data_IF_083422011058
#
_entry.id   IF_083422011058
#
_cell.length_a   1.000
_cell.length_b   1.000
_cell.length_c   1.000
_cell.angle_alpha   90.00
_cell.angle_beta   90.00
_cell.angle_gamma   90.00
#
_symmetry.space_group_name_H-M   'P 1'
#
loop_
_entity.id
_entity.type
_entity.pdbx_description
1 polymer ?
#
# COMPACT_ATOMS: atom_id res chain seq x y z
N UNK A 1 -24.39 -8.64 -31.75
CA UNK A 1 -24.66 -8.93 -32.73
C UNK A 1 -25.81 -10.48 -32.84
N UNK A 2 -26.20 -11.42 -32.18
CA UNK A 2 -27.27 -12.26 -32.23
C UNK A 2 -28.63 -11.53 -32.16
N UNK A 3 -28.31 -10.04 -31.34
CA UNK A 3 -29.49 -9.68 -31.26
C UNK A 3 -30.21 -8.55 -32.20
N UNK A 4 -29.24 -7.88 -32.71
CA UNK A 4 -28.85 -7.16 -33.98
C UNK A 4 -29.40 -8.01 -34.89
N UNK A 5 -29.26 -9.55 -35.44
CA UNK A 5 -29.91 -10.39 -36.40
C UNK A 5 -31.05 -10.83 -35.87
N UNK A 6 -31.49 -10.92 -34.71
CA UNK A 6 -33.40 -11.03 -34.40
C UNK A 6 -33.68 -9.76 -34.31
N UNK A 7 -32.88 -8.61 -34.99
CA UNK A 7 -34.13 -7.22 -35.18
C UNK A 7 -34.19 -6.60 -33.34
N UNK A 8 -33.46 -6.93 -32.83
CA UNK A 8 -33.40 -6.37 -31.76
C UNK A 8 -32.41 -4.94 -31.61
N UNK A 9 -32.89 -4.01 -30.93
CA UNK A 9 -31.65 -2.72 -31.13
C UNK A 9 -30.64 -2.64 -29.58
N UNK A 10 -30.23 -3.76 -29.73
CA UNK A 10 -28.71 -3.50 -28.51
C UNK A 10 -27.39 -2.72 -29.23
N UNK A 11 -26.69 -2.01 -28.05
CA UNK A 11 -26.09 -1.77 -27.94
C UNK A 11 -24.71 -1.85 -27.37
N UNK A 12 -23.43 -1.57 -27.11
CA UNK A 12 -22.22 -1.48 -26.25
C UNK A 12 -21.92 -0.28 -25.64
N UNK A 13 -21.41 -0.39 -24.63
CA UNK A 13 -20.74 0.64 -23.67
C UNK A 13 -19.53 0.08 -22.72
N UNK A 14 -18.58 0.76 -21.92
CA UNK A 14 -17.33 0.41 -21.21
C UNK A 14 -17.86 1.42 -19.91
N UNK A 15 -17.51 0.35 -18.96
CA UNK A 15 -17.47 0.91 -17.29
C UNK A 15 -16.01 0.24 -17.11
N UNK A 16 -15.52 1.92 -17.19
CA UNK A 16 -14.03 1.64 -16.63
C UNK A 16 -14.31 2.69 -15.40
N UNK A 17 -13.40 2.71 -14.15
CA UNK A 17 -13.47 3.48 -13.03
C UNK A 17 -12.61 4.53 -13.62
N UNK A 18 -11.25 4.27 -13.85
CA UNK A 18 -9.88 4.94 -14.20
C UNK A 18 -8.91 4.64 -15.83
N UNK A 19 -8.92 5.28 -16.43
CA UNK A 19 -8.24 6.86 -16.06
C UNK A 19 -10.08 7.57 -15.98
N UNK A 20 -10.01 8.56 -15.60
CA UNK A 20 -10.88 9.44 -14.89
C UNK A 20 -11.22 10.67 -16.11
N UNK A 21 -12.06 10.50 -16.84
CA UNK A 21 -11.74 10.96 -18.78
C UNK A 21 -11.70 12.42 -18.46
N UNK A 22 -12.77 12.72 -17.91
CA UNK A 22 -12.97 14.73 -17.76
C UNK A 22 -11.59 15.46 -16.27
N UNK A 23 -10.78 14.47 -15.62
CA UNK A 23 -9.86 15.00 -14.98
C UNK A 23 -8.52 15.39 -15.75
N UNK A 24 -7.67 16.11 -15.75
CA UNK A 24 -6.57 16.65 -16.51
C UNK A 24 -5.14 14.97 -16.22
N UNK A 25 -4.36 14.81 -17.21
CA UNK A 25 -4.16 13.68 -17.51
C UNK A 25 -3.49 13.64 -16.18
N UNK A 26 -2.83 14.99 -15.84
CA UNK A 26 -1.54 14.89 -14.67
C UNK A 26 -2.77 15.01 -13.16
N UNK A 27 -3.55 14.82 -13.20
CA UNK A 27 -4.07 14.94 -12.46
C UNK A 27 -3.58 13.69 -10.91
N UNK A 28 -3.53 14.10 -9.99
CA UNK A 28 -2.83 12.81 -9.10
C UNK A 28 -3.50 11.39 -8.99
N UNK A 29 -4.98 11.79 -8.89
CA UNK A 29 -6.28 10.41 -9.14
C UNK A 29 -5.77 9.77 -10.56
N UNK A 30 -5.78 10.32 -11.93
CA UNK A 30 -5.09 9.55 -13.41
C UNK A 30 -3.33 9.11 -12.92
N UNK A 31 -3.02 9.47 -12.03
CA UNK A 31 -1.55 9.36 -12.06
C UNK A 31 -1.42 7.99 -10.75
N UNK A 32 -2.19 8.15 -10.17
CA UNK A 32 -2.41 7.17 -9.31
C UNK A 32 -2.76 5.89 -9.82
N UNK A 33 -3.81 5.88 -11.18
CA UNK A 33 -4.01 4.76 -11.86
C UNK A 33 -3.16 4.21 -13.08
N UNK A 34 -1.99 5.12 -13.32
CA UNK A 34 -0.52 4.61 -14.05
C UNK A 34 0.51 4.38 -13.37
N UNK A 35 0.62 4.64 -12.26
CA UNK A 35 1.28 4.09 -10.79
C UNK A 35 0.63 2.52 -10.96
N UNK A 36 -0.77 2.01 -10.51
CA UNK A 36 -1.16 1.00 -10.41
C UNK A 36 -1.12 -0.26 -11.44
N UNK A 37 -1.23 0.37 -12.58
CA UNK A 37 -0.44 -0.21 -13.62
C UNK A 37 0.87 -0.23 -14.30
N UNK A 38 2.37 0.44 -13.70
CA UNK A 38 3.46 0.53 -13.53
C UNK A 38 3.89 -0.63 -14.64
N UNK A 39 3.78 -1.92 -13.88
CA UNK A 39 3.97 -3.09 -14.34
C UNK A 39 3.69 -3.55 -15.93
N UNK A 40 2.62 -3.00 -15.89
CA UNK A 40 1.75 -3.77 -17.69
C UNK A 40 1.86 -2.81 -18.40
N UNK A 41 2.29 -1.31 -17.82
CA UNK A 41 2.40 -0.44 -18.98
C UNK A 41 1.29 0.50 -19.64
N UNK A 42 0.52 0.23 -19.02
CA UNK A 42 -0.66 0.92 -19.01
C UNK A 42 -0.76 2.68 -19.00
N UNK A 43 -0.14 3.25 -19.70
CA UNK A 43 0.26 4.90 -19.71
C UNK A 43 -1.83 5.58 -20.16
N UNK A 44 -1.63 6.52 -19.38
CA UNK A 44 -2.46 7.42 -19.64
C UNK A 44 -1.87 8.33 -20.70
N UNK A 45 -2.94 8.99 -21.98
CA UNK A 45 -3.00 9.78 -22.82
C UNK A 45 -4.32 10.62 -23.24
N UNK A 46 -4.01 11.48 -23.63
CA UNK A 46 -4.94 12.15 -24.13
C UNK A 46 -5.82 11.74 -25.24
N UNK A 47 -7.60 11.65 -25.24
CA UNK A 47 -7.83 10.99 -26.16
C UNK A 47 -8.21 12.18 -27.44
N UNK A 48 -7.50 11.63 -28.80
CA UNK A 48 -7.33 12.36 -30.17
C UNK A 48 -8.31 12.18 -30.99
N UNK A 49 -9.09 11.07 -30.48
CA UNK A 49 -10.66 10.86 -31.48
C UNK A 49 -11.55 12.27 -30.82
N UNK A 50 -11.82 11.95 -29.23
CA UNK A 50 -12.37 13.14 -28.61
C UNK A 50 -12.35 14.35 -28.78
N UNK A 51 -10.66 15.11 -28.76
CA UNK A 51 -10.10 16.33 -28.90
C UNK A 51 -10.57 16.48 -31.32
N UNK A 52 -10.71 15.74 -31.75
CA UNK A 52 -10.82 15.89 -32.90
C UNK A 52 -12.47 16.06 -33.33
N UNK A 53 -13.27 15.45 -32.46
CA UNK A 53 -14.90 15.57 -32.61
C UNK A 53 -15.51 16.62 -31.75
N UNK A 54 -15.07 17.00 -30.99
CA UNK A 54 -15.82 17.69 -29.91
C UNK A 54 -15.10 19.27 -29.41
N UNK A 55 -13.27 18.71 -29.81
CA UNK A 55 -12.26 20.21 -29.71
C UNK A 55 -12.34 19.79 -27.70
N UNK A 56 -12.94 19.18 -27.36
CA UNK A 56 -12.63 18.50 -25.77
C UNK A 56 -11.22 17.67 -25.52
N UNK A 57 -10.78 18.21 -24.18
CA UNK A 57 -9.45 17.49 -23.72
C UNK A 57 -10.17 16.17 -23.56
N UNK A 58 -9.83 14.75 -23.59
CA UNK A 58 -10.31 14.00 -22.52
C UNK A 58 -9.17 13.30 -22.46
N UNK A 59 -9.07 12.07 -21.18
CA UNK A 59 -8.30 11.20 -20.84
C UNK A 59 -8.78 9.91 -21.44
N UNK A 60 -7.78 9.07 -21.91
CA UNK A 60 -8.11 7.78 -21.71
C UNK A 60 -6.65 7.16 -21.74
N UNK A 61 -6.48 5.68 -22.15
CA UNK A 61 -5.27 4.88 -22.05
C UNK A 61 -4.81 4.26 -23.74
N UNK A 62 -3.63 4.24 -23.42
CA UNK A 62 -3.02 3.82 -24.77
C UNK A 62 -3.84 3.08 -25.18
N UNK A 63 -3.73 1.68 -24.97
CA UNK A 63 -4.49 0.45 -25.13
C UNK A 63 -5.98 0.52 -26.31
N UNK A 64 -6.83 1.54 -25.15
CA UNK A 64 -8.38 1.94 -26.17
C UNK A 64 -8.12 2.79 -27.22
N UNK A 65 -6.80 3.73 -26.74
CA UNK A 65 -7.16 4.84 -28.04
C UNK A 65 -6.28 3.84 -29.50
N UNK A 66 -5.55 2.57 -29.14
CA UNK A 66 -4.90 2.42 -30.25
C UNK A 66 -6.26 1.22 -30.73
N UNK A 67 -6.79 0.65 -29.94
CA UNK A 67 -8.16 -0.07 -30.60
C UNK A 67 -9.00 0.65 -31.41
N UNK A 68 -9.25 1.48 -30.65
CA UNK A 68 -10.76 2.01 -30.76
C UNK A 68 -10.97 2.27 -32.61
N UNK A 69 -10.13 2.44 -33.76
CA UNK A 69 -10.33 2.75 -34.87
C UNK A 69 -11.07 1.07 -35.17
N UNK A 70 -9.98 -0.50 -34.48
CA UNK A 70 -10.60 -1.68 -34.88
C UNK A 70 -12.24 -1.77 -34.67
N UNK A 71 -12.70 -1.20 -33.24
CA UNK A 71 -13.87 -1.35 -32.79
C UNK A 71 -14.93 -0.53 -33.30
N UNK A 72 -14.47 1.20 -34.12
CA UNK A 72 -15.25 1.59 -34.91
C UNK A 72 -15.78 0.89 -36.10
N UNK A 73 -14.57 0.26 -36.93
CA UNK A 73 -15.00 -0.32 -37.51
C UNK A 73 -16.06 -1.90 -37.70
N UNK A 74 -15.40 -2.15 -36.54
CA UNK A 74 -16.67 -3.40 -36.16
C UNK A 74 -18.05 -2.83 -35.49
N UNK A 75 -18.49 -1.86 -35.28
CA UNK A 75 -19.89 -0.78 -35.49
C UNK A 75 -20.19 -0.79 -36.81
N UNK A 76 -19.55 -0.15 -37.26
CA UNK A 76 -20.02 0.29 -38.48
C UNK A 76 -20.79 -0.90 -39.21
N UNK A 77 -19.86 -2.62 -38.87
CA UNK A 77 -20.47 -3.38 -39.43
C UNK A 77 -21.45 -3.97 -38.85
N UNK A 78 -22.03 -3.88 -37.90
CA UNK A 78 -22.59 -4.55 -37.36
C UNK A 78 -24.05 -3.46 -36.77
N UNK A 79 -24.19 -2.44 -37.21
CA UNK A 79 -25.25 -1.66 -36.92
C UNK A 79 -25.87 -1.00 -38.42
N UNK A 80 -26.76 -0.50 -38.41
CA UNK A 80 -27.08 0.49 -39.94
C UNK A 80 -27.16 1.53 -39.86
N UNK A 81 -26.70 2.31 -40.56
CA UNK A 81 -26.89 3.83 -40.55
C UNK A 81 -27.88 4.39 -40.03
N UNK A 82 -27.23 5.66 -39.01
CA UNK A 82 -28.49 5.74 -38.14
C UNK A 82 -29.15 5.47 -36.74
N UNK A 83 -28.30 4.16 -37.19
CA UNK A 83 -27.94 3.26 -35.22
C UNK A 83 -27.24 4.65 -34.22
N UNK A 84 -27.54 4.90 -33.16
CA UNK A 84 -27.22 5.59 -31.91
C UNK A 84 -25.54 4.77 -31.86
N UNK A 85 -25.01 3.89 -32.45
CA UNK A 85 -23.95 3.60 -32.08
C UNK A 85 -23.30 4.22 -32.84
N UNK A 86 -23.33 4.40 -34.06
CA UNK A 86 -22.70 4.82 -35.36
C UNK A 86 -22.66 6.11 -34.79
N UNK A 87 -22.82 7.14 -33.73
CA UNK A 87 -22.73 8.21 -32.80
C UNK A 87 -21.30 8.33 -32.43
N UNK A 88 -21.35 7.23 -31.68
CA UNK A 88 -19.40 6.82 -30.53
C UNK A 88 -18.34 7.27 -31.74
N UNK A 89 -17.94 8.84 -31.56
CA UNK A 89 -16.47 8.92 -31.71
C UNK A 89 -15.21 9.38 -31.75
N UNK A 90 -15.45 8.00 -30.06
CA UNK A 90 -14.22 8.38 -29.26
C UNK A 90 -14.30 7.16 -28.19
N UNK A 91 -13.33 6.64 -27.86
CA UNK A 91 -12.92 5.88 -26.59
C UNK A 91 -14.07 6.38 -25.75
N UNK A 92 -14.38 7.49 -25.28
CA UNK A 92 -14.35 8.57 -24.78
C UNK A 92 -15.89 8.48 -24.55
N UNK A 93 -16.32 8.79 -25.78
CA UNK A 93 -17.62 8.31 -25.80
C UNK A 93 -18.33 6.95 -25.67
N UNK A 94 -17.41 6.29 -26.39
CA UNK A 94 -17.92 4.55 -25.60
C UNK A 94 -17.91 4.50 -23.92
N UNK A 95 -17.74 5.32 -22.96
CA UNK A 95 -17.24 5.18 -21.94
C UNK A 95 -18.26 5.75 -20.89
N UNK A 96 -18.67 5.48 -19.78
CA UNK A 96 -20.02 5.69 -18.58
C UNK A 96 -19.55 6.15 -17.74
N UNK A 97 -18.55 6.39 -17.64
CA UNK A 97 -17.61 6.72 -16.42
C UNK A 97 -18.31 8.39 -16.26
N UNK A 98 -18.85 8.50 -14.00
CA UNK A 98 -19.17 9.67 -13.64
C UNK A 98 -18.14 10.26 -12.65
N UNK A 99 -17.27 9.33 -12.28
CA UNK A 99 -16.41 9.43 -11.14
C UNK A 99 -16.42 11.15 -10.37
N UNK A 100 -15.86 11.68 -11.41
CA UNK A 100 -15.67 13.33 -11.50
C UNK A 100 -16.76 14.02 -10.60
N UNK A 101 -17.99 13.59 -11.02
CA UNK A 101 -19.29 13.96 -10.31
C UNK A 101 -19.48 13.96 -9.09
N UNK A 102 -19.16 12.52 -8.47
CA UNK A 102 -18.55 12.53 -7.20
C UNK A 102 -17.73 12.83 -6.05
N UNK A 103 -16.73 14.10 -6.84
CA UNK A 103 -15.57 14.47 -5.88
C UNK A 103 -16.23 15.60 -5.04
N UNK A 104 -16.04 15.49 -4.46
CA UNK A 104 -16.71 16.60 -3.38
C UNK A 104 -15.45 17.42 -3.10
N UNK A 105 -14.46 16.47 -2.20
CA UNK A 105 -13.77 17.45 -2.17
C UNK A 105 -12.34 17.13 -2.97
N UNK A 106 -11.04 17.59 -3.78
CA UNK A 106 -10.22 17.52 -4.81
C UNK A 106 -8.93 17.64 -3.87
N UNK A 107 -9.34 18.25 -3.21
CA UNK A 107 -7.97 17.97 -2.26
C UNK A 107 -6.97 17.35 -1.14
N UNK A 108 -8.42 16.67 -0.95
CA UNK A 108 -8.45 15.15 -0.37
C UNK A 108 -8.14 13.90 -0.98
N UNK A 109 -8.73 14.46 -2.29
CA UNK A 109 -8.50 13.34 -3.13
C UNK A 109 -7.04 13.14 -3.80
N UNK A 110 -7.24 14.40 -4.04
CA UNK A 110 -5.55 14.47 -4.67
C UNK A 110 -4.16 13.97 -3.79
N UNK A 111 -4.26 14.06 -2.39
CA UNK A 111 -3.45 14.00 -0.89
C UNK A 111 -3.46 12.11 -1.00
N UNK A 112 -4.82 11.77 -1.19
CA UNK A 112 -4.79 10.42 -1.14
C UNK A 112 -4.21 9.76 -2.15
N UNK A 113 -4.73 10.18 -3.24
CA UNK A 113 -4.16 10.17 -4.30
C UNK A 113 -2.36 9.53 -4.60
N UNK A 114 -1.73 10.55 -4.23
CA UNK A 114 -0.06 11.11 -4.13
C UNK A 114 -0.04 9.87 -3.20
N UNK A 115 -0.73 10.06 -1.83
CA UNK A 115 -0.18 8.37 -0.90
C UNK A 115 -0.01 7.56 -1.54
N UNK A 116 -1.11 7.01 -2.37
CA UNK A 116 -1.22 5.73 -3.52
C UNK A 116 0.00 5.92 -4.17
N UNK A 117 0.62 6.73 -4.48
CA UNK A 117 1.88 6.92 -5.60
C UNK A 117 2.79 6.35 -4.86
N UNK A 118 2.98 6.69 -3.94
CA UNK A 118 3.96 6.30 -2.62
C UNK A 118 4.26 5.17 -2.51
N UNK A 119 2.94 4.22 -2.18
CA UNK A 119 2.83 3.29 -1.39
C UNK A 119 3.46 2.26 -2.67
N UNK A 120 2.62 3.06 -4.38
CA UNK A 120 3.06 1.73 -5.74
C UNK A 120 4.57 1.57 -5.07
N UNK A 121 4.89 2.97 -5.38
CA UNK A 121 6.74 2.89 -5.27
C UNK A 121 7.92 2.05 -4.16
N UNK A 122 6.79 1.65 -2.95
CA UNK A 122 7.12 0.70 -2.41
C UNK A 122 7.18 -0.05 -2.73
N UNK A 123 5.80 -0.75 -3.27
CA UNK A 123 5.52 -1.85 -3.46
C UNK A 123 6.45 -2.55 -4.86
N UNK A 124 6.46 -1.67 -5.66
CA UNK A 124 7.15 -2.45 -6.74
C UNK A 124 8.64 -2.49 -6.44
N UNK A 125 9.19 -1.83 -5.67
CA UNK A 125 10.63 -1.72 -5.21
C UNK A 125 10.49 -3.51 -4.16
N UNK A 126 10.41 -3.91 -3.60
CA UNK A 126 10.14 -5.12 -2.95
C UNK A 126 9.42 -6.25 -3.91
N UNK A 127 8.54 -5.72 -4.76
CA UNK A 127 8.48 -6.78 -6.00
C UNK A 127 9.86 -7.32 -6.71
N UNK A 128 10.53 -6.14 -7.15
CA UNK A 128 11.68 -6.24 -7.63
C UNK A 128 12.71 -6.99 -6.44
N UNK A 129 12.93 -6.74 -5.16
CA UNK A 129 13.63 -7.75 -4.72
C UNK A 129 13.43 -9.06 -4.60
N UNK A 130 12.51 -9.45 -4.67
CA UNK A 130 11.48 -10.40 -4.63
C UNK A 130 11.76 -11.35 -6.11
N UNK A 131 11.96 -10.36 -6.92
CA UNK A 131 12.03 -11.28 -8.25
C UNK A 131 10.83 -11.04 -8.94
N UNK A 132 9.71 -10.57 -8.82
CA UNK A 132 8.37 -10.64 -9.52
C UNK A 132 8.22 -9.79 -9.96
N UNK A 133 8.63 -8.74 -10.35
CA UNK A 133 9.08 -7.62 -11.22
C UNK A 133 10.30 -7.15 -11.70
N UNK A 134 10.43 -6.32 -12.76
CA UNK A 134 11.29 -5.92 -14.12
C UNK A 134 11.94 -4.73 -13.68
N UNK A 135 13.16 -4.17 -13.96
CA UNK A 135 13.61 -2.90 -13.49
C UNK A 135 12.75 -1.73 -14.01
N UNK A 136 12.57 -1.53 -15.32
CA UNK A 136 11.50 -0.91 -16.56
C UNK A 136 10.32 -0.79 -15.44
N UNK A 137 9.81 -1.16 -14.87
CA UNK A 137 8.51 -1.18 -13.62
C UNK A 137 9.43 0.03 -12.42
N UNK A 138 10.59 -0.18 -12.31
CA UNK A 138 11.01 1.15 -11.31
C UNK A 138 11.37 2.20 -12.24
N UNK A 139 11.94 2.28 -12.95
CA UNK A 139 11.98 3.59 -13.57
C UNK A 139 10.59 4.06 -14.15
N UNK A 140 9.71 3.51 -14.46
CA UNK A 140 8.50 3.96 -14.90
C UNK A 140 7.94 4.62 -13.67
N UNK A 141 8.05 4.41 -12.40
CA UNK A 141 7.73 4.10 -11.31
C UNK A 141 8.38 5.72 -10.89
N UNK A 142 9.54 5.84 -10.81
CA UNK A 142 10.15 7.17 -10.85
C UNK A 142 10.16 7.84 -11.78
N UNK A 143 9.47 8.16 -12.44
CA UNK A 143 8.96 8.81 -14.02
C UNK A 143 7.66 9.51 -13.25
N UNK A 144 6.94 8.70 -12.75
CA UNK A 144 5.51 8.80 -12.10
C UNK A 144 5.33 9.40 -10.98
N UNK A 145 6.80 9.03 -9.83
CA UNK A 145 6.67 10.19 -8.47
C UNK A 145 7.20 11.01 -8.94
N UNK A 146 7.70 11.50 -9.88
CA UNK A 146 8.69 12.83 -10.50
C UNK A 146 7.45 13.28 -10.68
N UNK A 147 6.78 13.21 -12.06
CA UNK A 147 5.61 13.89 -13.14
C UNK A 147 4.11 14.61 -11.27
N UNK A 148 4.23 13.75 -10.04
CA UNK A 148 3.38 14.72 -9.10
C UNK A 148 4.57 15.30 -7.90
N UNK A 149 5.41 15.13 -8.32
CA UNK A 149 6.82 15.76 -7.35
C UNK A 149 6.47 15.38 -5.38
N UNK A 150 6.47 13.98 -5.83
CA UNK A 150 6.23 13.07 -4.69
C UNK A 150 7.58 12.63 -4.06
N UNK A 151 7.61 12.64 -3.32
CA UNK A 151 9.20 11.66 -2.00
C UNK A 151 8.19 10.76 -1.17
N UNK A 152 9.70 9.62 -1.51
CA UNK A 152 9.35 8.79 -0.34
C UNK A 152 8.78 8.78 1.13
N UNK A 153 9.85 10.44 1.62
CA UNK A 153 9.47 10.60 2.84
C UNK A 153 8.29 11.93 2.72
N UNK A 154 7.64 11.94 1.76
CA UNK A 154 6.41 12.54 2.10
C UNK A 154 5.45 11.57 2.82
N UNK A 155 5.55 10.14 2.93
CA UNK A 155 4.64 9.27 3.95
C UNK A 155 5.41 9.14 5.27
N UNK A 156 4.57 9.72 5.74
CA UNK A 156 4.71 10.08 7.93
C UNK A 156 5.26 9.06 8.20
N UNK A 157 5.63 8.01 8.29
CA UNK A 157 5.81 6.90 8.77
C UNK A 157 7.36 6.55 8.25
N UNK A 158 8.09 6.96 6.87
CA UNK A 158 8.93 6.52 6.39
C UNK A 158 9.99 6.77 7.22
N UNK A 159 10.28 8.15 7.46
CA UNK A 159 11.24 8.69 7.98
C UNK A 159 11.72 8.40 9.53
N UNK A 160 10.76 8.19 10.31
CA UNK A 160 10.54 7.55 11.93
C UNK A 160 10.88 5.96 11.43
N UNK A 161 10.56 5.15 10.92
CA UNK A 161 11.07 3.84 10.49
C UNK A 161 12.54 3.50 10.21
N UNK A 162 13.03 4.43 9.25
CA UNK A 162 14.77 4.68 9.44
C UNK A 162 15.29 5.14 10.14
N UNK A 163 14.93 6.04 11.46
CA UNK A 163 15.42 6.85 12.16
C UNK A 163 15.62 5.65 13.44
N UNK A 164 14.29 4.98 13.69
CA UNK A 164 13.91 3.82 14.51
C UNK A 164 15.33 3.10 14.35
N UNK A 165 15.83 2.56 12.90
CA UNK A 165 16.87 1.49 12.73
C UNK A 165 17.85 2.30 13.00
N UNK A 166 18.41 3.30 12.87
CA UNK A 166 19.65 3.88 12.88
C UNK A 166 20.18 4.02 14.45
N UNK A 167 18.79 4.15 15.16
CA UNK A 167 18.80 4.24 16.62
C UNK A 167 18.78 3.23 17.24
N UNK A 168 18.61 2.11 16.26
CA UNK A 168 18.86 0.84 17.29
C UNK A 168 20.02 0.14 17.08
N UNK A 169 20.93 0.85 15.86
CA UNK A 169 22.21 0.82 15.88
C UNK A 169 23.10 1.51 16.79
N UNK A 170 22.72 2.92 17.37
CA UNK A 170 23.46 3.60 18.22
C UNK A 170 23.48 2.92 19.54
N UNK A 171 22.01 2.32 20.00
CA UNK A 171 21.67 1.59 21.32
C UNK A 171 22.04 -0.32 21.08
N UNK A 172 23.12 -0.68 20.53
CA UNK A 172 23.53 -1.69 20.44
C UNK A 172 24.31 -2.12 21.92
N UNK A 173 24.17 -1.21 22.62
CA UNK A 173 24.89 -1.87 24.05
C UNK A 173 23.96 -1.71 24.98
N UNK A 174 22.74 -1.39 24.60
CA UNK A 174 21.71 -1.73 25.22
C UNK A 174 20.64 -2.18 24.95
N UNK A 175 21.39 -3.73 24.45
CA UNK A 175 20.31 -4.55 23.80
C UNK A 175 19.50 -4.29 22.83
N UNK A 176 19.50 -3.52 21.76
CA UNK A 176 18.59 -3.23 20.91
C UNK A 176 19.93 -4.28 19.42
N UNK A 177 18.50 -4.30 18.19
CA UNK A 177 19.52 -4.91 17.53
C UNK A 177 19.65 -6.39 17.61
N UNK A 178 20.31 -7.11 16.27
CA UNK A 178 20.05 -8.90 16.97
C UNK A 178 21.41 -9.16 15.57
N UNK A 179 22.37 -9.96 16.16
CA UNK A 179 23.47 -10.86 15.46
C UNK A 179 23.73 -9.78 14.65
N UNK A 180 23.96 -8.17 14.72
CA UNK A 180 24.75 -7.29 13.81
C UNK A 180 23.83 -6.69 12.69
N UNK A 181 22.31 -6.92 13.16
CA UNK A 181 21.31 -6.83 11.94
C UNK A 181 20.22 -5.61 13.06
N UNK A 182 19.89 -4.38 12.55
CA UNK A 182 19.54 -3.18 12.80
C UNK A 182 18.22 -2.53 12.07
N UNK A 183 17.15 -3.11 12.75
CA UNK A 183 15.41 -2.87 11.79
C UNK A 183 14.90 -1.62 12.86
N UNK A 184 14.25 -1.01 11.72
CA UNK A 184 13.21 -0.09 12.18
C UNK A 184 11.83 -0.13 11.95
N UNK A 185 10.71 0.12 12.31
CA UNK A 185 9.36 0.13 12.27
C UNK A 185 8.84 1.10 12.79
N UNK A 186 7.87 1.75 11.88
CA UNK A 186 6.72 2.75 12.08
C UNK A 186 5.27 2.84 11.91
N UNK A 187 4.31 3.31 12.91
CA UNK A 187 2.90 3.69 12.74
C UNK A 187 2.68 4.71 12.74
N UNK A 188 1.92 5.24 11.97
CA UNK A 188 0.89 6.39 12.74
C UNK A 188 -0.24 5.99 13.09
N UNK A 189 -0.64 6.59 14.55
CA UNK A 189 -2.00 6.18 14.96
C UNK A 189 -2.82 7.00 15.16
N UNK A 190 -4.00 7.04 14.98
CA UNK A 190 -5.07 8.21 15.08
C UNK A 190 -5.67 8.04 16.73
N UNK A 191 -5.21 9.39 17.39
CA UNK A 191 -5.99 9.17 18.70
C UNK A 191 -7.27 9.14 18.52
N UNK A 192 -7.73 9.22 19.71
CA UNK A 192 -9.46 9.58 19.94
C UNK A 192 -9.32 11.36 20.12
N UNK A 193 -8.02 11.84 20.65
CA UNK A 193 -8.40 13.41 20.11
C UNK A 193 -8.19 14.09 18.89
N UNK A 194 -8.28 13.26 18.08
CA UNK A 194 -8.64 13.51 16.66
C UNK A 194 -7.57 14.35 16.13
N UNK A 195 -6.12 13.63 16.39
CA UNK A 195 -4.61 14.16 15.72
C UNK A 195 -4.18 12.76 15.49
N UNK A 196 -2.77 12.34 15.29
CA UNK A 196 -1.78 11.23 14.68
C UNK A 196 -0.77 11.59 15.84
N UNK A 197 -0.08 10.08 16.00
CA UNK A 197 0.77 10.13 16.38
C UNK A 197 1.91 8.79 16.22
N UNK A 198 2.91 9.29 15.77
CA UNK A 198 4.05 8.47 15.26
C UNK A 198 4.28 7.58 16.58
N UNK A 199 4.59 6.11 16.16
CA UNK A 199 4.82 5.07 17.29
C UNK A 199 5.33 4.56 16.59
N UNK A 200 7.19 4.14 17.14
CA UNK A 200 7.92 3.48 16.31
C UNK A 200 8.87 1.91 17.41
N UNK A 201 9.10 1.21 16.73
CA UNK A 201 9.61 0.29 17.22
C UNK A 201 10.84 -0.29 16.50
N UNK A 202 11.71 -0.81 17.37
CA UNK A 202 13.07 -1.37 17.27
C UNK A 202 13.24 -3.04 17.41
N UNK A 203 14.16 -3.32 16.35
CA UNK A 203 14.60 -5.31 16.72
C UNK A 203 15.59 -5.31 18.12
N UNK A 204 15.06 -6.20 18.57
CA UNK A 204 16.01 -7.14 19.63
C UNK A 204 16.16 -8.14 19.87
N UNK A 205 16.97 -8.97 21.09
CA UNK A 205 16.98 -10.25 21.29
C UNK A 205 15.48 -10.85 21.18
N UNK A 206 14.74 -10.19 21.80
CA UNK A 206 13.50 -10.50 21.87
C UNK A 206 12.60 -10.07 20.70
N UNK A 207 12.51 -9.14 20.40
CA UNK A 207 11.31 -8.69 19.34
C UNK A 207 11.61 -8.31 18.39
N UNK A 208 11.06 -8.44 16.91
CA UNK A 208 10.76 -7.93 15.80
C UNK A 208 10.56 -6.51 15.66
N UNK A 209 11.68 -5.37 14.97
CA UNK A 209 11.11 -4.17 15.22
C UNK A 209 9.39 -3.78 15.18
N UNK A 210 8.94 -4.64 13.70
CA UNK A 210 6.80 -4.64 13.49
C UNK A 210 6.59 -5.16 15.10
N UNK A 211 7.28 -6.06 15.39
CA UNK A 211 6.19 -6.49 16.69
C UNK A 211 6.44 -5.40 17.99
N UNK A 212 7.86 -5.01 18.13
CA UNK A 212 7.73 -4.10 18.74
C UNK A 212 6.72 -2.43 18.70
N UNK A 213 6.86 -2.33 17.38
CA UNK A 213 5.99 -1.05 16.98
C UNK A 213 4.36 -1.39 17.18
N UNK A 214 4.16 -2.47 17.18
CA UNK A 214 2.57 -3.11 17.44
C UNK A 214 2.45 -3.00 18.82
N UNK A 215 3.33 -3.23 20.08
CA UNK A 215 3.26 -3.17 21.46
C UNK A 215 3.09 -2.06 21.83
N UNK A 216 4.35 -1.08 21.30
CA UNK A 216 4.17 0.56 21.63
C UNK A 216 3.08 0.75 20.89
N UNK A 217 2.16 1.13 19.48
CA UNK A 217 1.28 1.41 19.39
C UNK A 217 -0.21 0.76 20.19
N UNK A 218 -0.39 -0.33 20.31
CA UNK A 218 -1.24 -1.01 21.51
C UNK A 218 -1.01 -0.08 22.82
N UNK A 219 -0.21 -0.02 23.29
CA UNK A 219 -0.02 0.69 24.67
C UNK A 219 -0.61 2.09 24.82
N UNK A 220 -0.01 2.94 23.58
CA UNK A 220 -0.41 4.29 23.43
C UNK A 220 -1.90 4.56 23.22
N UNK A 221 -2.61 3.71 22.51
CA UNK A 221 -3.62 3.87 22.19
C UNK A 221 -4.68 3.49 23.25
N UNK A 222 -3.87 2.28 24.39
CA UNK A 222 -4.47 1.96 24.94
C UNK A 222 -4.44 2.88 27.06
N UNK A 223 -3.74 4.23 26.44
CA UNK A 223 -3.37 4.70 27.52
C UNK A 223 -2.57 4.03 28.59
N UNK A 224 -1.87 3.28 28.48
CA UNK A 224 -0.61 2.63 28.78
C UNK A 224 1.27 3.25 29.06
N UNK A 225 1.82 3.34 30.18
CA UNK A 225 2.82 3.83 30.43
C UNK A 225 3.81 2.79 29.45
N UNK A 226 5.34 3.87 28.61
CA UNK A 226 6.12 2.73 28.33
C UNK A 226 6.61 1.77 29.09
N UNK A 227 6.85 2.11 30.28
CA UNK A 227 8.08 0.84 31.20
C UNK A 227 6.75 0.25 31.48
N UNK A 228 5.97 -0.47 31.54
CA UNK A 228 4.97 -0.73 31.70
C UNK A 228 4.77 -2.37 30.61
N UNK A 229 5.70 -3.83 30.89
CA UNK A 229 4.91 -5.04 30.58
C UNK A 229 3.66 -5.01 30.15
N UNK A 230 3.05 -5.67 29.11
CA UNK A 230 2.28 -5.76 28.76
C UNK A 230 1.97 -7.55 28.44
N UNK A 231 3.00 -8.41 28.07
CA UNK A 231 3.05 -9.79 27.68
C UNK A 231 3.71 -10.46 29.24
N UNK A 232 3.02 -11.77 29.83
CA UNK A 232 3.88 -11.89 30.84
C UNK A 232 5.05 -12.75 30.95
N UNK A 233 5.71 -12.53 31.50
CA UNK A 233 7.02 -13.30 31.38
C UNK A 233 7.32 -14.35 31.09
N UNK A 234 6.53 -15.20 32.06
CA UNK A 234 6.14 -16.94 31.60
C UNK A 234 5.90 -16.98 30.20
N UNK A 235 4.82 -16.50 29.71
CA UNK A 235 4.48 -16.73 28.18
C UNK A 235 5.87 -16.64 27.29
N UNK A 236 6.37 -15.15 27.30
CA UNK A 236 7.85 -15.19 26.76
C UNK A 236 8.47 -16.28 26.87
N UNK A 237 8.61 -16.63 28.63
CA UNK A 237 9.59 -17.51 28.38
C UNK A 237 9.63 -19.00 27.95
N UNK A 238 8.22 -19.24 28.09
CA UNK A 238 7.77 -20.51 26.99
C UNK A 238 7.65 -20.62 25.68
N UNK A 239 7.26 -19.14 24.92
CA UNK A 239 7.47 -19.44 23.56
C UNK A 239 8.82 -19.46 23.00
N UNK A 240 10.02 -19.23 23.60
CA UNK A 240 11.24 -18.86 24.07
C UNK A 240 11.68 -20.43 23.94
N UNK A 241 12.10 -21.41 25.00
CA UNK A 241 11.61 -22.30 24.92
C UNK A 241 10.83 -23.58 23.80
N UNK A 242 9.69 -23.00 23.25
CA UNK A 242 9.04 -23.39 22.21
C UNK A 242 10.43 -23.54 21.05
N UNK A 243 10.57 -22.43 20.85
CA UNK A 243 11.07 -21.90 19.27
C UNK A 243 12.70 -22.51 19.69
N UNK A 244 13.48 -23.15 20.81
CA UNK A 244 14.70 -23.86 20.87
C UNK A 244 14.65 -25.03 21.04
N UNK A 245 13.11 -25.96 21.45
CA UNK A 245 13.10 -27.28 20.73
C UNK A 245 12.87 -27.16 19.54
N UNK A 246 12.38 -26.54 18.92
CA UNK A 246 11.83 -26.28 16.97
C UNK A 246 13.69 -26.26 16.95
N UNK A 247 14.53 -25.72 17.01
CA UNK A 247 15.91 -25.78 16.77
C UNK A 247 15.86 -24.28 16.05
N UNK A 248 15.19 -23.80 16.04
CA UNK A 248 15.54 -22.31 15.86
C UNK A 248 16.28 -21.10 16.00
N UNK A 249 16.82 -21.03 14.85
CA UNK A 249 18.27 -20.05 15.22
C UNK A 249 18.06 -18.69 15.61
N UNK A 250 16.53 -18.22 15.65
CA UNK A 250 16.34 -16.90 16.46
C UNK A 250 15.28 -17.12 17.37
N UNK A 251 15.21 -16.53 18.51
CA UNK A 251 14.17 -16.65 19.24
C UNK A 251 13.65 -15.19 19.91
N UNK A 252 13.46 -14.33 18.62
CA UNK A 252 12.81 -13.10 18.70
C UNK A 252 11.66 -13.44 18.05
N UNK A 253 10.58 -12.43 18.86
CA UNK A 253 9.48 -12.81 18.70
C UNK A 253 8.74 -11.95 17.56
N UNK A 254 8.03 -12.60 16.49
CA UNK A 254 7.46 -12.01 15.49
C UNK A 254 5.94 -11.37 15.62
N UNK A 255 5.24 -10.87 14.65
CA UNK A 255 4.09 -10.39 14.72
C UNK A 255 2.78 -11.30 15.52
N UNK A 256 3.17 -12.23 14.67
CA UNK A 256 2.12 -13.74 14.72
C UNK A 256 2.15 -13.82 16.14
N UNK A 257 3.33 -14.11 16.61
CA UNK A 257 4.10 -14.74 17.98
C UNK A 257 3.52 -13.75 19.40
N UNK A 258 3.95 -12.14 19.11
CA UNK A 258 3.26 -11.53 19.81
C UNK A 258 1.64 -11.35 20.01
N UNK A 259 1.13 -10.94 19.19
CA UNK A 259 -0.28 -11.34 19.10
C UNK A 259 -0.97 -12.38 20.15
N UNK A 260 -0.19 -13.69 19.70
CA UNK A 260 -0.58 -14.83 20.81
C UNK A 260 -0.29 -14.69 22.00
N UNK A 261 0.89 -14.25 22.07
CA UNK A 261 1.69 -13.72 23.29
C UNK A 261 0.34 -12.99 24.23
N UNK A 262 0.34 -12.08 23.54
CA UNK A 262 -0.70 -10.63 24.26
C UNK A 262 -2.05 -11.53 24.55
N UNK A 263 -2.71 -12.33 23.69
CA UNK A 263 -4.02 -13.11 23.73
C UNK A 263 -4.19 -13.51 25.48
N UNK A 264 -2.59 -14.55 24.76
CA UNK A 264 -2.91 -15.66 26.29
C UNK A 264 -2.10 -14.51 27.49
N UNK A 265 -1.49 -13.36 27.59
CA UNK A 265 -1.24 -12.77 28.72
C UNK A 265 -2.70 -11.98 29.30
N UNK A 266 -3.64 -11.55 28.50
CA UNK A 266 -5.17 -10.95 28.86
C UNK A 266 -5.94 -11.94 29.09
N UNK A 267 -5.82 -12.95 29.14
CA UNK A 267 -6.65 -13.69 30.70
C UNK A 267 -6.07 -13.46 32.04
N UNK A 268 -4.97 -13.12 32.21
CA UNK A 268 -5.03 -12.63 33.53
C UNK A 268 -4.13 -11.16 33.87
N UNK A 269 -3.83 -10.35 32.55
CA UNK A 269 -3.16 -9.18 32.96
C UNK A 269 -4.29 -8.41 32.36
N UNK A 270 -4.88 -7.10 33.64
CA UNK A 270 -5.50 -6.37 32.53
C UNK A 270 -4.69 -5.52 31.90
N UNK A 271 -3.65 -4.86 32.02
CA UNK A 271 -3.15 -4.32 31.16
C UNK A 271 -2.86 -4.18 29.56
N UNK A 272 -2.79 -6.20 29.88
CA UNK A 272 -2.43 -6.85 28.10
C UNK A 272 -3.96 -6.81 27.40
N UNK A 273 -4.91 -6.88 28.24
CA UNK A 273 -6.51 -6.92 27.94
C UNK A 273 -6.81 -5.75 27.52
N UNK A 274 -6.20 -4.85 28.09
CA UNK A 274 -6.07 -3.03 27.66
C UNK A 274 -5.68 -3.22 25.75
N UNK A 275 -5.07 -3.78 25.91
CA UNK A 275 -3.84 -3.66 24.74
C UNK A 275 -4.61 -4.41 23.35
N UNK A 276 -5.20 -5.46 23.85
CA UNK A 276 -5.63 -6.54 22.82
C UNK A 276 -7.13 -6.01 22.58
N UNK A 277 -7.89 -5.38 22.99
CA UNK A 277 -9.40 -4.48 22.74
C UNK A 277 -8.30 -3.41 22.36
N UNK A 278 -7.67 -2.68 22.52
CA UNK A 278 -7.21 -1.70 21.17
C UNK A 278 -6.50 -1.80 19.78
N UNK A 279 -5.99 -3.26 19.75
CA UNK A 279 -5.97 -3.37 18.65
C UNK A 279 -6.69 -3.06 17.16
N UNK A 280 -8.07 -3.01 17.30
CA UNK A 280 -8.77 -2.77 16.21
C UNK A 280 -8.58 -1.56 15.72
N UNK A 281 -8.85 -0.25 16.64
CA UNK A 281 -8.47 0.91 16.71
C UNK A 281 -7.00 1.25 15.30
N UNK A 282 -6.19 0.13 15.27
CA UNK A 282 -4.76 0.15 14.57
C UNK A 282 -5.46 -0.12 12.90
N UNK A 283 -6.35 -0.26 12.40
CA UNK A 283 -7.08 -0.96 11.67
C UNK A 283 -6.63 0.46 10.05
N UNK A 284 -6.26 0.71 8.89
CA UNK A 284 -6.42 1.83 8.63
C UNK A 284 -4.99 2.61 9.10
N UNK A 285 -4.63 2.48 9.54
CA UNK A 285 -3.49 2.92 10.22
C UNK A 285 -2.13 3.09 9.18
N UNK A 286 -1.22 3.85 8.88
CA UNK A 286 0.03 3.48 7.91
C UNK A 286 1.31 2.60 9.00
N UNK A 287 1.84 1.84 8.00
CA UNK A 287 2.98 1.10 8.54
C UNK A 287 4.37 1.20 8.01
N UNK A 288 5.44 1.24 8.27
CA UNK A 288 6.76 1.05 7.40
C UNK A 288 7.60 0.49 8.42
N UNK A 289 8.45 -0.57 7.49
CA UNK A 289 9.40 -1.60 7.72
C UNK A 289 10.62 -1.26 7.33
N UNK A 290 11.77 -1.44 7.77
CA UNK A 290 12.82 -0.83 7.07
C UNK A 290 14.15 -1.58 6.18
N UNK A 291 13.04 -2.72 6.73
CA UNK A 291 13.15 -4.41 5.68
C UNK A 291 12.29 -5.09 5.29
N UNK A 292 12.60 -6.26 4.79
CA UNK A 292 11.72 -7.05 3.72
C UNK A 292 11.95 -7.95 4.86
N UNK A 293 10.18 -8.16 5.11
CA UNK A 293 9.70 -8.82 5.89
C UNK A 293 9.32 -10.10 5.53
N UNK A 294 8.98 -11.54 6.03
CA UNK A 294 8.76 -12.73 5.89
C UNK A 294 7.37 -12.63 5.41
N UNK A 295 7.07 -13.47 4.28
CA UNK A 295 5.20 -13.31 3.83
C UNK A 295 4.68 -13.97 5.20
N UNK A 296 4.81 -14.19 6.51
CA UNK A 296 3.86 -14.62 7.46
C UNK A 296 3.62 -13.65 7.93
N UNK A 297 5.09 -12.90 8.39
CA UNK A 297 4.56 -11.81 9.03
C UNK A 297 3.82 -10.39 8.34
N UNK A 298 4.14 -10.02 7.44
CA UNK A 298 3.30 -9.19 6.07
C UNK A 298 1.54 -9.32 6.13
N UNK A 299 1.54 -10.71 5.88
CA UNK A 299 -0.21 -11.66 6.04
C UNK A 299 -0.39 -11.15 7.55
N UNK A 300 -0.07 -11.27 8.39
CA UNK A 300 -0.08 -11.51 10.22
C UNK A 300 -0.92 -9.47 10.11
N UNK A 301 0.34 -8.78 9.48
CA UNK A 301 0.25 -7.33 10.03
C UNK A 301 -0.85 -6.34 9.04
N UNK A 302 -1.14 -6.92 7.79
CA UNK A 302 -2.28 -7.00 6.47
C UNK A 302 -3.45 -7.60 7.05
N UNK A 303 -3.56 -8.72 7.59
CA UNK A 303 -4.65 -8.87 8.42
C UNK A 303 -5.39 -8.01 9.05
N UNK A 304 -4.94 -7.18 10.20
CA UNK A 304 -4.82 -6.77 11.14
C UNK A 304 -5.43 -5.43 10.36
N UNK A 305 -5.43 -4.88 8.99
CA UNK A 305 -5.77 -3.68 8.02
C UNK A 305 -5.13 -2.35 8.67
N UNK A 306 -3.62 -2.99 8.60
CA UNK A 306 -2.49 -1.98 8.95
C UNK A 306 -1.80 -1.76 7.27
N UNK A 307 -1.81 -0.79 6.98
CA UNK A 307 -1.44 -0.60 5.47
C UNK A 307 0.27 -0.16 5.29
N UNK A 308 0.54 -1.45 4.91
CA UNK A 308 2.49 -1.61 5.35
C UNK A 308 2.89 -1.18 3.62
N UNK A 309 4.22 -0.50 3.94
CA UNK A 309 5.11 -0.10 3.42
C UNK A 309 6.80 -0.51 3.68
N UNK A 310 7.53 -0.98 2.58
CA UNK A 310 8.84 -1.42 2.91
C UNK A 310 10.21 -0.46 2.33
N UNK A 311 10.93 -0.46 3.45
CA UNK A 311 12.32 -0.22 2.17
C UNK A 311 12.94 -1.62 1.65
N UNK A 312 12.36 -2.38 1.84
CA UNK A 312 12.98 -3.87 1.25
C UNK A 312 13.88 -4.42 1.35
N UNK A 313 15.27 -3.87 2.49
CA UNK A 313 16.33 -3.98 2.42
C UNK A 313 16.18 -5.85 3.10
N UNK A 314 17.32 -6.57 2.54
CA UNK A 314 17.23 -7.95 3.07
C UNK A 314 18.21 -7.97 4.41
N UNK A 315 17.45 -7.88 5.49
CA UNK A 315 18.26 -8.20 6.66
C UNK A 315 19.49 -8.79 7.09
N UNK A 316 20.82 -8.33 6.23
CA UNK A 316 22.12 -9.42 6.81
C UNK A 316 22.54 -8.86 7.66
N UNK A 317 23.76 -9.45 8.20
CA UNK A 317 24.65 -8.65 9.34
C UNK A 317 25.37 -7.93 8.67
N UNK A 318 26.13 -6.46 8.94
CA UNK A 318 26.48 -6.14 8.72
C UNK A 318 28.15 -6.19 9.09
N UNK A 319 28.86 -6.80 7.84
CA UNK A 319 30.15 -7.60 8.29
C UNK A 319 30.96 -6.52 8.24
N UNK A 320 31.09 -4.98 7.92
CA UNK A 320 32.26 -3.97 7.88
C UNK A 320 32.09 -3.44 9.13
N UNK A 321 31.45 -4.54 10.35
CA UNK A 321 31.58 -3.73 11.53
C UNK A 321 32.19 -5.12 12.31
N UNK A 322 32.86 -5.91 11.89
CA UNK A 322 33.96 -6.91 12.70
C UNK A 322 35.28 -6.99 12.20
#
# INVERSE_FOLDING_TARGET
YNDRKRGIMSGFSKFETFPVWNLSLDHPVNVAYEAATADIGDCNVLDPFHKKAYGVEAVNYNRDVENFAVMKKIIERMVSDGDPMTDVRSPTDMGVNMVKEGIVDNGVVCEASKQEIVRRYFRYRREFVEGCTLHDTLDRMDKIMAKVGAKPEDRSVVLPARKAAEEAKRRQTEGKGYKGVFCGAAIEVFLDSGGTLIVTGKNSPLLHAESAALLNATKKVAGIADGVDVISPSVIRSLKELKRNMGLNSTSLDPKEILNALASSAVSEKNARRCLNALSKLRGCEMHTTHLMTEGNEKTVNQMGLILTTDAKLPFPDYHLI
#
